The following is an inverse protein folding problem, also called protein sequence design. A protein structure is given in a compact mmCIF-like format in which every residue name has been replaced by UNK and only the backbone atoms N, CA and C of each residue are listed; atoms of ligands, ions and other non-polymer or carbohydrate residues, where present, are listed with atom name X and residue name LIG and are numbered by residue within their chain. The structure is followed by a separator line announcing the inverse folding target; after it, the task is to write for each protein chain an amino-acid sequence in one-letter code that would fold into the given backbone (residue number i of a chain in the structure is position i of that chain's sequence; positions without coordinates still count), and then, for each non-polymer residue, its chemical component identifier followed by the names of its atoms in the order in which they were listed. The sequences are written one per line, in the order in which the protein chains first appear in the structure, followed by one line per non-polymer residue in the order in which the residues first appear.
data_IF_030947007770
#
_entry.id   IF_030947007770
#
_cell.length_a   1.000
_cell.length_b   1.000
_cell.length_c   1.000
_cell.angle_alpha   90.00
_cell.angle_beta   90.00
_cell.angle_gamma   90.00
#
_symmetry.space_group_name_H-M   'P 1'
#
loop_
_entity.id
_entity.type
_entity.pdbx_description
1 polymer ?
#
# COMPACT_ATOMS: atom_id res chain seq x y z
N UNK A 1 0.18 28.53 9.22
CA UNK A 1 -0.77 26.89 8.84
C UNK A 1 -1.01 27.38 7.47
N UNK A 2 -0.24 26.23 6.60
CA UNK A 2 -0.33 26.46 5.21
C UNK A 2 -1.27 25.63 5.03
N UNK A 3 -2.36 25.58 4.17
CA UNK A 3 -2.98 24.87 3.60
C UNK A 3 -2.46 23.28 2.56
N UNK A 4 -2.60 22.52 2.63
CA UNK A 4 -2.17 21.44 1.58
C UNK A 4 -2.91 21.46 0.73
N UNK A 5 -1.79 21.74 -0.44
CA UNK A 5 -2.49 21.73 -1.87
C UNK A 5 -3.85 20.69 -2.12
N UNK A 6 -5.07 20.95 -2.52
CA UNK A 6 -5.99 19.72 -3.19
C UNK A 6 -5.25 19.01 -4.50
N UNK A 7 -5.36 17.90 -4.76
CA UNK A 7 -4.65 16.71 -5.39
C UNK A 7 -5.56 17.01 -6.66
N UNK A 8 -6.15 18.00 -7.08
CA UNK A 8 -7.61 17.91 -8.03
C UNK A 8 -6.50 18.68 -9.85
N UNK A 9 -4.88 18.40 -9.67
CA UNK A 9 -4.52 19.50 -10.86
C UNK A 9 -3.52 18.46 -11.04
N UNK A 10 -3.00 17.73 -11.21
CA UNK A 10 -2.37 16.49 -11.91
C UNK A 10 -2.68 14.90 -12.28
N UNK A 11 -3.76 15.30 -12.12
CA UNK A 11 -4.18 13.43 -13.42
C UNK A 11 -4.39 13.98 -14.68
N UNK A 12 -4.79 15.28 -15.40
CA UNK A 12 -5.04 15.10 -16.47
C UNK A 12 -4.04 14.81 -17.61
N UNK A 13 -2.54 14.61 -17.05
CA UNK A 13 -1.87 14.37 -18.06
C UNK A 13 -1.92 12.53 -18.17
N UNK A 14 -2.83 11.87 -17.44
CA UNK A 14 -2.71 10.46 -17.59
C UNK A 14 -3.90 10.10 -17.21
N UNK A 15 -4.61 10.09 -18.70
CA UNK A 15 -5.95 9.16 -18.69
C UNK A 15 -6.49 7.93 -17.53
N UNK A 16 -6.35 8.68 -16.76
CA UNK A 16 -6.23 7.73 -15.69
C UNK A 16 -8.31 7.62 -15.31
N UNK A 17 -8.96 6.51 -15.50
CA UNK A 17 -10.49 6.68 -15.18
C UNK A 17 -10.34 6.25 -13.32
N UNK A 18 -11.10 7.51 -13.16
CA UNK A 18 -11.56 7.01 -11.37
C UNK A 18 -12.91 5.89 -11.14
N UNK A 19 -12.28 4.84 -10.69
CA UNK A 19 -13.60 4.03 -10.33
C UNK A 19 -14.08 4.72 -9.36
N UNK A 20 -15.69 4.87 -8.62
CA UNK A 20 -16.27 5.24 -8.15
C UNK A 20 -16.14 4.66 -6.21
N UNK A 21 -16.03 4.89 -5.53
CA UNK A 21 -15.36 4.11 -4.07
C UNK A 21 -15.72 4.88 -3.08
N UNK A 22 -17.14 4.43 -2.55
CA UNK A 22 -18.14 4.33 -1.63
C UNK A 22 -16.98 5.08 -0.22
N UNK A 23 -17.78 6.21 0.31
CA UNK A 23 -17.30 6.75 1.58
C UNK A 23 -17.08 5.57 2.60
N UNK A 24 -15.96 5.47 3.43
CA UNK A 24 -15.77 4.59 4.53
C UNK A 24 -15.96 2.78 4.20
N UNK A 25 -15.25 2.74 2.97
CA UNK A 25 -15.45 1.07 2.83
C UNK A 25 -14.03 0.52 2.30
N UNK A 26 -13.29 0.81 3.22
CA UNK A 26 -11.79 0.10 3.26
C UNK A 26 -11.95 -1.23 2.53
N UNK A 27 -13.38 -2.39 2.73
CA UNK A 27 -13.42 -3.61 2.66
C UNK A 27 -13.20 -3.54 0.83
N UNK A 28 -14.15 -2.43 0.54
CA UNK A 28 -13.56 -2.50 -1.30
C UNK A 28 -12.89 -1.63 -2.06
N UNK A 29 -11.08 -1.82 -1.01
CA UNK A 29 -10.38 -0.87 -1.95
C UNK A 29 -9.32 -2.60 -1.74
N UNK A 30 -9.00 -2.97 -2.89
CA UNK A 30 -8.04 -4.06 -2.75
C UNK A 30 -7.00 -3.81 -3.02
N UNK A 31 -5.93 -3.08 -1.90
CA UNK A 31 -5.45 -2.62 -1.63
C UNK A 31 -5.13 -2.71 -0.34
N UNK A 32 -6.12 -2.38 0.39
CA UNK A 32 -5.95 -2.71 2.24
C UNK A 32 -6.31 -4.94 2.31
N UNK A 33 -6.72 -4.92 1.61
CA UNK A 33 -6.29 -6.66 1.38
C UNK A 33 -4.54 -6.45 1.43
N UNK A 34 -4.19 -6.12 0.70
CA UNK A 34 -2.36 -6.10 0.21
C UNK A 34 -1.95 -5.85 1.62
N UNK A 35 -2.45 -4.51 2.00
CA UNK A 35 -1.53 -4.14 3.70
C UNK A 35 -1.82 -4.94 4.39
N UNK A 36 -2.60 -5.46 4.81
CA UNK A 36 -2.98 -6.85 6.03
C UNK A 36 -1.99 -7.93 5.63
N UNK A 37 -1.80 -8.78 3.83
CA UNK A 37 -0.84 -9.13 3.78
C UNK A 37 0.79 -8.94 4.07
N UNK A 38 1.08 -7.46 3.93
CA UNK A 38 2.18 -7.01 4.02
C UNK A 38 2.79 -7.03 5.51
N UNK A 39 1.90 -6.22 5.97
CA UNK A 39 2.04 -6.27 7.46
C UNK A 39 2.25 -7.68 8.66
N UNK A 40 1.21 -8.47 8.05
CA UNK A 40 1.71 -10.24 8.54
C UNK A 40 3.12 -10.28 8.18
N UNK A 41 3.56 -9.96 7.03
CA UNK A 41 4.60 -10.64 6.40
C UNK A 41 6.14 -9.83 6.66
N UNK A 42 6.07 -8.58 7.07
CA UNK A 42 7.12 -7.92 7.68
C UNK A 42 7.25 -8.37 8.95
N UNK A 43 6.39 -8.68 9.81
CA UNK A 43 6.27 -8.51 11.27
C UNK A 43 6.03 -10.58 11.31
N UNK A 44 6.60 -10.91 10.39
CA UNK A 44 6.54 -12.41 10.88
C UNK A 44 7.88 -12.92 11.74
N UNK A 45 7.08 -13.78 12.61
CA UNK A 45 8.53 -14.13 13.78
C UNK A 45 8.74 -13.52 14.93
N UNK A 46 7.21 -11.97 14.92
CA UNK A 46 7.46 -10.97 15.86
C UNK A 46 8.90 -10.21 15.95
N UNK A 47 9.32 -10.13 14.27
CA UNK A 47 10.40 -9.54 13.97
C UNK A 47 10.26 -7.76 14.51
N UNK A 48 11.72 -7.23 15.18
CA UNK A 48 11.71 -6.02 15.47
C UNK A 48 12.89 -5.27 15.10
N UNK A 49 12.95 -3.96 14.65
CA UNK A 49 13.73 -3.13 13.32
C UNK A 49 14.30 -2.26 14.67
N UNK A 50 15.71 -2.45 14.33
CA UNK A 50 16.59 -1.62 15.22
C UNK A 50 16.46 0.20 14.59
N UNK A 51 16.15 -0.05 13.08
CA UNK A 51 15.92 1.37 12.29
C UNK A 51 14.92 1.60 11.64
N UNK A 52 14.41 2.72 11.47
CA UNK A 52 13.61 3.09 10.10
C UNK A 52 14.01 2.53 8.89
N UNK A 53 15.31 2.48 8.57
CA UNK A 53 15.88 2.10 7.32
C UNK A 53 15.83 0.58 7.13
N UNK A 54 16.51 -0.09 8.37
CA UNK A 54 15.81 -1.75 8.24
C UNK A 54 14.56 -2.05 8.03
N UNK A 55 13.23 -1.43 9.03
CA UNK A 55 11.82 -1.37 8.58
C UNK A 55 11.74 -1.18 6.96
N UNK A 56 11.88 -0.39 6.32
CA UNK A 56 11.98 -0.02 5.14
C UNK A 56 12.14 -1.00 4.36
N UNK A 57 13.76 -1.58 4.05
CA UNK A 57 14.20 -2.24 3.07
C UNK A 57 13.65 -4.03 3.50
N UNK A 58 12.91 -3.90 4.57
CA UNK A 58 12.41 -5.54 4.57
C UNK A 58 11.21 -5.30 4.38
N UNK A 59 10.10 -4.15 4.45
CA UNK A 59 9.50 -3.88 3.63
C UNK A 59 9.26 -4.14 2.29
N UNK A 60 9.97 -3.63 1.55
CA UNK A 60 10.45 -3.46 0.19
C UNK A 60 10.73 -5.46 -0.15
N UNK A 61 11.53 -6.03 0.29
CA UNK A 61 11.44 -7.25 0.31
C UNK A 61 10.49 -8.10 0.09
N UNK A 62 9.57 -7.96 1.35
CA UNK A 62 8.47 -8.94 1.78
C UNK A 62 7.19 -8.29 0.50
N UNK A 63 7.57 -6.96 -0.25
CA UNK A 63 6.67 -6.23 -1.00
C UNK A 63 6.98 -7.19 -2.29
N UNK A 64 7.92 -6.94 -3.08
CA UNK A 64 8.68 -7.77 -4.18
C UNK A 64 8.39 -9.64 -4.13
N UNK A 65 8.73 -10.44 -2.72
CA UNK A 65 7.87 -11.11 -2.54
C UNK A 65 6.75 -11.78 -2.95
N UNK A 66 5.53 -10.96 -2.37
CA UNK A 66 4.24 -11.23 -2.19
C UNK A 66 4.07 -10.83 -3.75
N UNK A 67 4.02 -9.59 -4.56
CA UNK A 67 4.17 -10.07 -5.73
C UNK A 67 4.54 -10.99 -6.74
N UNK A 68 5.53 -11.70 -6.61
CA UNK A 68 6.47 -13.00 -7.20
C UNK A 68 4.83 -14.21 -6.89
N UNK A 69 4.54 -14.11 -5.22
CA UNK A 69 3.38 -15.48 -5.06
C UNK A 69 2.14 -15.54 -5.40
N UNK A 70 1.37 -14.21 -5.18
CA UNK A 70 -0.06 -14.19 -4.53
C UNK A 70 -0.78 -13.03 -5.40
N UNK A 71 0.20 -11.99 -6.78
CA UNK A 71 -0.47 -11.07 -7.33
C UNK A 71 -1.84 -12.12 -7.94
N UNK A 72 -1.64 -13.09 -8.17
CA UNK A 72 -2.96 -13.84 -9.24
C UNK A 72 -4.03 -14.17 -8.76
N UNK A 73 -4.21 -14.60 -7.03
CA UNK A 73 -5.10 -14.98 -6.24
C UNK A 73 -5.83 -14.08 -5.45
N UNK A 74 -5.56 -12.80 -5.56
CA UNK A 74 -6.17 -11.86 -5.28
C UNK A 74 -7.23 -11.41 -5.72
#
# INVERSE_FOLDING_TARGET
MTKRPRLHKSHKAARLEYAHHPSRSPDLNLIENLWEILVCAVNKNIRQYSTVQELKEAIAKCWDEILSENLFHL
#
